data_IF_836464600672
#
_entry.id   IF_836464600672
#
_cell.length_a   1.000
_cell.length_b   1.000
_cell.length_c   1.000
_cell.angle_alpha   90.00
_cell.angle_beta   90.00
_cell.angle_gamma   90.00
#
_symmetry.space_group_name_H-M   'P 1'
#
loop_
_entity.id
_entity.type
_entity.pdbx_description
1 polymer ?
#
# COMPACT_ATOMS: atom_id res chain seq x y z
N UNK A 1 19.46 -3.51 43.29
CA UNK A 1 19.60 -4.13 42.32
C UNK A 1 18.00 -4.44 41.46
N UNK A 2 17.93 -3.84 40.40
CA UNK A 2 16.43 -4.47 39.69
C UNK A 2 17.07 -4.91 38.52
N UNK A 3 16.43 -5.76 37.99
CA UNK A 3 16.55 -6.84 36.69
C UNK A 3 16.28 -5.62 35.25
N UNK A 4 17.50 -5.91 34.33
CA UNK A 4 17.55 -5.40 33.09
C UNK A 4 16.31 -5.94 32.13
N UNK A 5 15.45 -5.27 31.88
CA UNK A 5 15.03 -5.84 30.31
C UNK A 5 14.91 -4.86 29.21
N UNK A 6 14.66 -5.54 28.03
CA UNK A 6 15.41 -5.18 26.85
C UNK A 6 14.60 -5.03 25.70
N UNK A 7 14.98 -3.61 25.00
CA UNK A 7 13.29 -2.63 24.25
C UNK A 7 13.30 -2.40 23.17
N UNK A 8 14.69 -2.38 21.64
CA UNK A 8 14.58 -2.79 20.67
C UNK A 8 13.52 -2.88 19.34
N UNK A 9 12.73 -1.53 19.78
CA UNK A 9 11.63 -1.03 19.50
C UNK A 9 10.24 -1.78 20.33
N UNK A 10 10.69 -3.31 20.60
CA UNK A 10 10.16 -4.47 22.06
C UNK A 10 11.00 -4.99 22.02
N UNK A 11 12.64 -5.36 21.81
CA UNK A 11 13.09 -6.28 22.23
C UNK A 11 14.94 -6.26 22.50
N UNK A 12 15.76 -5.11 22.47
CA UNK A 12 17.33 -4.77 23.17
C UNK A 12 17.10 -3.20 23.32
N UNK A 13 17.20 -2.10 22.72
CA UNK A 13 17.19 -0.56 23.08
C UNK A 13 16.47 0.16 22.69
N UNK A 14 15.44 0.77 21.93
CA UNK A 14 14.47 1.83 21.49
C UNK A 14 12.78 1.94 21.77
N UNK A 15 12.68 2.72 21.73
CA UNK A 15 11.05 3.20 21.91
C UNK A 15 10.74 4.18 20.47
N UNK A 16 9.43 3.34 19.62
CA UNK A 16 8.93 4.16 18.56
C UNK A 16 7.60 4.92 19.02
N UNK A 17 7.61 5.65 17.85
CA UNK A 17 6.25 6.89 18.40
C UNK A 17 5.73 6.63 17.26
N UNK A 18 4.19 5.80 16.75
CA UNK A 18 3.60 6.03 15.83
C UNK A 18 2.85 7.14 15.60
N UNK A 19 3.26 8.33 14.52
CA UNK A 19 1.64 9.32 13.74
C UNK A 19 1.14 8.04 12.47
N UNK A 20 -0.24 7.74 13.24
CA UNK A 20 -1.50 7.67 12.42
C UNK A 20 -2.45 7.87 12.01
N UNK A 21 -2.94 8.56 11.12
CA UNK A 21 -4.42 9.08 10.44
C UNK A 21 -5.49 7.94 10.68
N UNK A 22 -6.31 8.38 12.09
CA UNK A 22 -6.99 7.60 12.51
C UNK A 22 -8.17 7.33 11.31
N UNK A 23 -8.85 8.40 10.67
CA UNK A 23 -9.29 7.98 8.84
C UNK A 23 -8.39 8.10 8.12
N UNK A 24 -8.67 5.89 7.44
CA UNK A 24 -8.03 5.69 5.78
C UNK A 24 -8.17 6.80 5.03
N UNK A 25 -7.41 7.27 3.85
CA UNK A 25 -7.61 8.19 2.70
C UNK A 25 -8.83 7.95 2.20
N UNK A 26 -9.43 9.08 1.86
CA UNK A 26 -10.72 9.19 1.41
C UNK A 26 -11.56 8.41 0.12
N UNK A 27 -11.13 6.93 0.07
CA UNK A 27 -11.40 5.85 -0.48
C UNK A 27 -12.73 5.46 -0.03
N UNK A 28 -13.41 5.15 -1.18
CA UNK A 28 -15.06 4.23 -1.24
C UNK A 28 -15.01 3.17 -0.17
N UNK A 29 -16.01 3.07 0.86
CA UNK A 29 -16.09 1.97 2.20
C UNK A 29 -15.00 0.94 1.63
N UNK A 30 -14.11 0.59 3.00
CA UNK A 30 -13.24 -0.95 2.69
C UNK A 30 -13.94 -2.08 2.32
N UNK A 31 -12.91 -2.97 2.40
CA UNK A 31 -13.35 -4.60 2.19
C UNK A 31 -14.08 -5.12 3.83
N UNK A 32 -14.62 -5.20 3.47
CA UNK A 32 -15.30 -6.04 4.90
C UNK A 32 -14.16 -7.19 5.89
N UNK A 33 -13.85 -7.67 4.60
CA UNK A 33 -12.72 -8.72 5.31
C UNK A 33 -11.66 -8.82 4.52
N UNK A 34 -10.11 -9.51 5.24
CA UNK A 34 -9.03 -9.35 4.18
C UNK A 34 -8.63 -10.70 4.13
N UNK A 35 -7.74 -10.92 3.40
CA UNK A 35 -7.78 -12.19 2.35
C UNK A 35 -6.08 -12.13 2.37
N UNK A 36 -5.35 -13.61 2.50
CA UNK A 36 -4.21 -14.07 2.37
C UNK A 36 -3.36 -13.96 2.99
N UNK A 37 -3.77 -13.14 4.28
CA UNK A 37 -2.91 -12.92 6.18
C UNK A 37 -2.51 -13.93 6.22
N UNK A 38 -1.89 -15.06 6.34
CA UNK A 38 -1.60 -16.24 7.23
C UNK A 38 -2.01 -16.29 8.39
N UNK A 39 -2.91 -17.07 8.99
CA UNK A 39 -3.98 -17.05 10.53
C UNK A 39 -4.96 -15.81 10.46
N UNK A 40 -5.07 -15.00 9.75
CA UNK A 40 -5.31 -13.74 9.60
C UNK A 40 -6.80 -13.67 8.57
N UNK A 41 -7.16 -14.68 7.84
CA UNK A 41 -7.70 -15.02 6.71
C UNK A 41 -9.01 -14.59 6.96
N UNK A 42 -10.04 -14.04 6.24
CA UNK A 42 -11.34 -13.45 6.62
C UNK A 42 -11.42 -12.98 7.98
N UNK A 43 -10.47 -11.56 8.29
CA UNK A 43 -10.55 -11.12 9.52
C UNK A 43 -11.09 -9.38 9.07
N UNK A 44 -11.22 -9.37 9.97
CA UNK A 44 -11.81 -7.10 9.22
C UNK A 44 -10.87 -6.71 9.32
N UNK A 45 -10.48 -5.90 8.37
CA UNK A 45 -9.08 -5.31 8.13
C UNK A 45 -8.93 -4.07 9.95
N UNK A 46 -10.31 -3.84 10.13
CA UNK A 46 -9.88 -2.73 11.71
C UNK A 46 -9.96 -3.78 12.73
N UNK A 47 -10.18 -5.11 13.15
CA UNK A 47 -9.50 -6.21 14.03
C UNK A 47 -8.45 -6.30 13.94
N UNK A 48 -7.55 -6.56 12.51
CA UNK A 48 -6.16 -6.66 12.53
C UNK A 48 -5.46 -5.25 12.90
N UNK A 49 -5.78 -3.95 12.33
CA UNK A 49 -5.57 -2.96 13.17
C UNK A 49 -5.55 -2.40 14.37
N UNK A 50 -6.22 -2.96 14.83
CA UNK A 50 -7.18 -2.47 16.45
C UNK A 50 -5.91 -3.87 17.35
N UNK A 51 -5.96 -5.13 16.79
CA UNK A 51 -5.29 -5.88 17.20
C UNK A 51 -3.35 -5.29 17.02
N UNK A 52 -2.81 -4.82 16.07
CA UNK A 52 -1.55 -4.53 15.67
C UNK A 52 -1.18 -3.13 16.48
N UNK A 53 -2.09 -2.32 16.61
CA UNK A 53 -1.82 -1.24 17.80
C UNK A 53 -1.38 -1.64 19.00
N UNK A 54 -2.49 -2.83 19.34
CA UNK A 54 -2.65 -3.58 21.04
C UNK A 54 -1.21 -4.27 21.16
N UNK A 55 -0.67 -5.07 20.01
CA UNK A 55 0.39 -5.22 20.50
C UNK A 55 1.84 -4.19 19.80
N UNK A 56 1.85 -3.30 19.19
CA UNK A 56 2.78 -2.17 19.69
C UNK A 56 2.25 -1.32 21.06
N UNK A 57 1.36 -0.97 21.54
CA UNK A 57 1.59 -0.20 22.82
C UNK A 57 1.71 -1.10 24.16
N UNK A 58 1.19 -2.73 23.97
CA UNK A 58 2.26 -3.42 24.99
C UNK A 58 3.39 -3.58 25.32
N UNK A 59 4.79 -3.72 24.40
CA UNK A 59 5.91 -3.48 24.14
C UNK A 59 6.24 -1.71 24.42
N UNK A 60 5.29 -0.85 24.68
CA UNK A 60 5.50 0.34 24.80
C UNK A 60 5.65 1.37 23.75
N UNK A 61 5.64 0.58 22.64
CA UNK A 61 5.67 2.12 21.74
C UNK A 61 4.25 3.26 21.42
N UNK A 62 4.67 3.85 21.33
CA UNK A 62 3.79 5.22 21.67
C UNK A 62 2.75 5.22 20.15
N UNK A 63 1.03 5.69 20.17
CA UNK A 63 0.00 5.86 19.41
C UNK A 63 -0.18 7.50 19.59
N UNK A 64 0.02 8.08 18.34
CA UNK A 64 -0.18 8.94 18.15
C UNK A 64 -1.35 9.49 16.83
N UNK A 65 -2.61 9.71 17.11
CA UNK A 65 -3.75 10.47 16.16
C UNK A 65 -3.26 11.34 15.63
N UNK A 66 -3.21 11.39 14.34
CA UNK A 66 -2.51 13.28 13.81
C UNK A 66 -2.16 12.92 12.36
N UNK A 67 -1.38 13.86 11.81
CA UNK A 67 -1.05 13.59 10.51
C UNK A 67 0.19 14.68 10.03
N UNK A 68 1.40 13.56 9.66
CA UNK A 68 2.84 14.41 9.70
C UNK A 68 2.57 15.14 7.97
N UNK A 69 3.21 15.93 7.68
CA UNK A 69 3.33 16.99 7.20
C UNK A 69 4.69 17.73 6.30
N UNK A 70 5.53 17.34 7.06
CA UNK A 70 6.75 17.63 6.67
C UNK A 70 7.35 16.70 7.43
N UNK A 71 8.67 16.68 7.00
CA UNK A 71 10.19 16.06 8.00
C UNK A 71 11.01 16.85 7.41
N UNK A 72 11.51 17.53 8.32
CA UNK A 72 13.13 18.25 8.40
C UNK A 72 14.07 17.44 8.40
N UNK A 73 15.75 17.47 7.92
CA UNK A 73 16.98 17.07 8.44
C UNK A 73 17.26 17.80 10.01
N UNK A 74 18.02 17.45 10.61
CA UNK A 74 18.47 18.09 11.51
C UNK A 74 19.83 17.96 11.70
N UNK A 75 20.75 18.56 12.61
CA UNK A 75 21.91 18.26 12.62
C UNK A 75 22.37 16.84 13.27
N UNK A 76 23.34 16.01 12.94
CA UNK A 76 23.88 14.54 13.13
C UNK A 76 22.91 13.57 12.33
N UNK A 77 22.19 12.87 13.36
CA UNK A 77 21.60 11.82 13.27
C UNK A 77 19.87 12.25 13.09
N UNK A 78 19.21 13.29 13.42
CA UNK A 78 18.31 13.97 13.87
C UNK A 78 17.01 14.34 13.17
N UNK A 79 16.09 14.34 13.09
CA UNK A 79 14.81 14.51 12.04
C UNK A 79 13.65 15.21 13.19
N UNK A 80 13.28 16.33 12.03
CA UNK A 80 11.86 16.64 13.10
C UNK A 80 10.62 16.44 11.94
N UNK A 81 9.83 16.22 12.50
CA UNK A 81 8.16 15.66 12.37
C UNK A 81 7.15 16.47 12.12
N UNK A 82 6.96 17.13 11.31
CA UNK A 82 5.78 17.96 11.69
C UNK A 82 4.35 17.97 11.63
N UNK A 83 3.74 18.41 12.59
CA UNK A 83 1.63 18.13 13.07
C UNK A 83 0.94 18.79 11.65
N UNK A 84 0.18 18.06 11.21
CA UNK A 84 -0.78 19.47 10.68
C UNK A 84 -1.68 20.19 11.73
N UNK A 85 -1.95 19.66 13.02
CA UNK A 85 -2.60 19.93 14.14
C UNK A 85 -1.68 21.19 15.13
N UNK A 86 -0.31 21.23 14.65
CA UNK A 86 0.66 22.32 15.17
C UNK A 86 1.52 21.06 16.08
N UNK A 87 2.93 21.93 16.27
CA UNK A 87 3.72 20.79 17.25
C UNK A 87 4.54 19.97 15.96
N UNK A 88 5.75 19.31 16.78
CA UNK A 88 6.78 18.76 16.00
C UNK A 88 7.24 17.56 16.63
N UNK A 89 7.49 16.15 15.97
CA UNK A 89 8.27 15.37 17.09
C UNK A 89 10.13 14.94 16.66
N UNK A 90 11.17 14.99 17.49
CA UNK A 90 12.08 14.92 17.10
C UNK A 90 12.30 13.67 17.06
N UNK A 91 13.07 13.21 16.25
CA UNK A 91 13.07 11.46 16.00
C UNK A 91 14.86 10.83 15.56
N UNK A 92 15.45 10.20 15.54
CA UNK A 92 17.10 9.61 15.23
C UNK A 92 16.38 9.28 13.99
N UNK A 93 15.48 8.75 13.43
CA UNK A 93 15.04 7.84 12.51
C UNK A 93 13.73 7.78 12.00
N UNK A 94 13.19 7.78 10.55
CA UNK A 94 11.94 7.93 10.31
C UNK A 94 11.63 6.71 9.27
N UNK A 95 10.58 5.99 9.56
CA UNK A 95 9.41 5.39 8.59
C UNK A 95 7.94 5.72 7.86
N UNK A 96 8.25 6.12 6.87
CA UNK A 96 7.70 6.35 5.68
C UNK A 96 6.61 5.65 5.42
N UNK A 97 5.81 4.76 6.15
CA UNK A 97 4.57 3.98 5.56
C UNK A 97 3.48 3.83 5.08
N UNK A 98 3.19 5.45 4.79
CA UNK A 98 1.86 6.09 4.48
C UNK A 98 1.16 5.39 3.39
N UNK A 99 1.32 4.28 2.66
CA UNK A 99 0.84 3.97 1.87
C UNK A 99 0.45 4.20 0.21
N UNK A 100 -0.87 4.25 -0.41
CA UNK A 100 -0.99 4.90 -1.57
C UNK A 100 -2.15 5.16 -1.67
N UNK A 101 -3.11 6.21 -2.69
CA UNK A 101 -4.24 5.40 -2.84
C UNK A 101 -4.61 5.58 -4.10
N UNK A 102 -5.96 4.82 -4.80
CA UNK A 102 -6.04 4.47 -5.91
C UNK A 102 -7.34 5.76 -6.14
N UNK A 103 -6.29 6.35 -7.78
CA UNK A 103 -7.05 7.18 -8.55
C UNK A 103 -8.41 6.49 -9.54
N UNK A 104 -9.63 6.47 -9.19
CA UNK A 104 -10.65 5.87 -10.21
C UNK A 104 -10.98 6.70 -11.61
N UNK A 105 -10.83 5.70 -12.92
CA UNK A 105 -11.55 6.06 -14.28
C UNK A 105 -12.64 6.43 -13.75
N UNK A 106 -13.05 7.76 -13.95
CA UNK A 106 -14.23 9.36 -14.10
C UNK A 106 -15.43 8.16 -15.07
N UNK A 107 -16.05 7.40 -14.24
CA UNK A 107 -16.89 6.51 -15.00
C UNK A 107 -18.27 6.19 -14.13
N UNK A 108 -19.65 7.23 -14.43
CA UNK A 108 -20.33 7.25 -13.64
C UNK A 108 -21.31 5.89 -13.06
N UNK A 109 -21.64 5.72 -11.88
CA UNK A 109 -21.40 4.64 -10.94
C UNK A 109 -20.20 4.07 -10.26
N UNK A 110 -19.36 3.87 -10.55
CA UNK A 110 -17.91 3.03 -10.41
C UNK A 110 -17.53 3.48 -8.77
N UNK A 111 -17.50 4.97 -8.79
CA UNK A 111 -17.25 5.41 -6.69
C UNK A 111 -18.06 4.75 -6.27
N UNK A 112 -19.59 4.64 -6.48
CA UNK A 112 -20.12 3.89 -5.26
C UNK A 112 -20.15 2.23 -5.21
N UNK A 113 -19.59 1.41 -5.92
CA UNK A 113 -19.13 0.48 -6.14
C UNK A 113 -17.88 0.05 -5.93
N UNK A 114 -17.03 0.77 -5.77
CA UNK A 114 -14.94 0.55 -5.53
C UNK A 114 -15.85 -0.39 -3.68
N UNK A 115 -14.95 -1.45 -3.56
CA UNK A 115 -14.70 -2.11 -2.10
C UNK A 115 -16.04 -3.24 -2.14
N UNK A 116 -16.77 -3.10 -2.81
CA UNK A 116 -18.19 -3.90 -2.60
C UNK A 116 -18.27 -5.05 -4.22
N UNK A 117 -18.31 -4.52 -4.92
CA UNK A 117 -17.95 -5.55 -6.25
C UNK A 117 -17.35 -4.91 -7.61
N UNK A 118 -16.38 -3.42 -7.45
CA UNK A 118 -15.78 -3.12 -8.25
C UNK A 118 -14.69 -3.46 -7.25
N UNK A 119 -13.68 -3.77 -8.18
CA UNK A 119 -12.30 -4.13 -7.32
C UNK A 119 -11.14 -3.38 -8.11
N UNK A 120 -9.83 -3.76 -7.61
CA UNK A 120 -8.21 -3.80 -8.07
C UNK A 120 -7.52 -4.99 -8.12
N UNK A 121 -7.82 -5.72 -6.89
CA UNK A 121 -7.07 -7.25 -6.45
C UNK A 121 -7.36 -7.96 -7.12
N UNK A 122 -7.51 -9.13 -7.38
CA UNK A 122 -8.34 -10.66 -7.78
C UNK A 122 -7.56 -11.95 -6.66
N UNK A 123 -5.94 -11.60 -6.13
CA UNK A 123 -5.64 -12.09 -5.42
C UNK A 123 -6.20 -11.26 -3.63
N UNK A 124 -7.29 -10.70 -3.69
CA UNK A 124 -7.86 -10.17 -2.70
C UNK A 124 -9.00 -10.48 -2.75
N UNK A 125 -10.05 -10.50 -4.03
CA UNK A 125 -11.58 -10.71 -4.23
C UNK A 125 -11.68 -11.92 -5.00
N UNK A 126 -10.91 -12.32 -5.85
CA UNK A 126 -11.26 -13.17 -6.74
C UNK A 126 -11.97 -14.34 -6.54
N UNK A 127 -11.86 -14.90 -5.16
CA UNK A 127 -12.42 -16.10 -4.72
C UNK A 127 -13.33 -16.05 -4.59
N UNK A 128 -13.93 -14.60 -3.94
CA UNK A 128 -14.92 -14.51 -3.60
C UNK A 128 -16.19 -14.35 -4.55
N UNK A 129 -15.75 -13.77 -5.68
CA UNK A 129 -16.27 -13.35 -6.93
C UNK A 129 -16.61 -14.58 -8.00
N UNK A 130 -15.11 -15.81 -7.53
CA UNK A 130 -15.12 -16.95 -8.60
C UNK A 130 -16.55 -17.52 -9.31
N UNK A 131 -16.04 -17.87 -10.05
CA UNK A 131 -17.35 -18.95 -11.65
C UNK A 131 -18.87 -17.45 -11.75
N UNK A 132 -18.54 -16.48 -11.01
CA UNK A 132 -19.79 -16.40 -11.43
C UNK A 132 -19.04 -14.93 -13.19
N UNK A 133 -20.51 -14.16 -13.70
CA UNK A 133 -20.18 -13.32 -14.49
C UNK A 133 -19.30 -12.02 -14.34
N UNK A 134 -17.59 -12.30 -14.54
CA UNK A 134 -16.83 -11.13 -14.27
C UNK A 134 -16.87 -10.64 -15.80
N UNK A 135 -16.64 -9.06 -15.27
CA UNK A 135 -16.21 -8.11 -16.25
C UNK A 135 -14.66 -7.57 -15.82
N UNK A 136 -13.95 -6.91 -16.96
CA UNK A 136 -12.74 -6.27 -16.45
C UNK A 136 -12.49 -4.73 -17.29
N UNK A 137 -12.31 -3.71 -17.18
CA UNK A 137 -12.58 -2.58 -17.74
C UNK A 137 -10.75 -1.87 -17.57
N UNK A 138 -10.70 -1.86 -19.29
CA UNK A 138 -9.52 -0.79 -19.39
C UNK A 138 -9.10 0.70 -18.59
N UNK A 139 -7.99 0.38 -17.74
CA UNK A 139 -8.06 2.02 -17.17
C UNK A 139 -6.91 3.00 -18.11
N UNK A 140 -6.19 3.39 -17.36
CA UNK A 140 -5.04 4.31 -18.21
C UNK A 140 -3.69 3.27 -18.64
N UNK A 141 -3.08 2.71 -17.35
CA UNK A 141 -2.13 1.60 -17.55
C UNK A 141 -2.81 0.43 -18.67
N UNK A 142 -2.55 0.76 -19.84
CA UNK A 142 -2.73 -0.18 -20.49
C UNK A 142 -2.10 -1.63 -20.00
N UNK A 143 -0.81 -2.17 -20.03
CA UNK A 143 -0.14 -2.61 -19.73
C UNK A 143 -0.68 -3.61 -18.76
N UNK A 144 -1.06 -2.95 -17.04
CA UNK A 144 -1.52 -3.47 -15.95
C UNK A 144 -3.44 -4.17 -16.64
N UNK A 145 -4.08 -3.42 -17.43
CA UNK A 145 -5.10 -3.57 -18.01
C UNK A 145 -5.27 -4.64 -18.71
N UNK A 146 -4.60 -5.29 -19.84
CA UNK A 146 -4.24 -6.24 -20.36
C UNK A 146 -3.56 -6.94 -19.87
N UNK A 147 -3.24 -7.25 -18.21
CA UNK A 147 -2.47 -7.88 -17.66
C UNK A 147 -3.94 -8.67 -16.83
N UNK A 148 -4.38 -7.61 -16.50
CA UNK A 148 -5.50 -8.52 -15.43
C UNK A 148 -6.66 -8.66 -16.36
N UNK A 149 -7.16 -8.63 -17.24
CA UNK A 149 -7.87 -9.23 -18.26
C UNK A 149 -7.75 -11.06 -18.00
N UNK A 150 -6.05 -10.98 -18.69
CA UNK A 150 -5.72 -12.53 -18.67
C UNK A 150 -5.83 -12.80 -17.21
N UNK A 151 -5.21 -12.43 -16.31
CA UNK A 151 -5.14 -12.71 -14.68
C UNK A 151 -6.81 -13.21 -14.17
N UNK A 152 -7.78 -12.10 -14.12
CA UNK A 152 -9.08 -12.88 -13.93
C UNK A 152 -9.74 -14.23 -14.34
N UNK A 153 -9.25 -14.61 -15.60
CA UNK A 153 -9.50 -16.01 -15.98
C UNK A 153 -8.75 -17.44 -15.24
N UNK A 154 -8.38 -16.89 -14.35
CA UNK A 154 -8.01 -17.86 -13.54
C UNK A 154 -9.35 -18.04 -12.26
N UNK A 155 -10.46 -16.90 -11.87
CA UNK A 155 -11.33 -17.61 -11.20
C UNK A 155 -12.35 -18.04 -11.89
N UNK A 156 -12.97 -17.66 -12.70
CA UNK A 156 -14.23 -17.73 -13.60
C UNK A 156 -13.75 -17.67 -15.25
N UNK A 157 -14.89 -19.13 -16.17
CA UNK A 157 -14.64 -18.85 -17.58
C UNK A 157 -16.07 -17.57 -18.19
N UNK A 158 -16.42 -17.00 -17.84
CA UNK A 158 -17.52 -16.23 -18.00
C UNK A 158 -16.84 -14.36 -17.85
N UNK A 159 -15.39 -14.33 -18.11
CA UNK A 159 -14.82 -12.93 -18.46
C UNK A 159 -14.92 -12.26 -19.64
N UNK A 160 -16.06 -11.02 -19.31
CA UNK A 160 -15.83 -9.91 -20.24
C UNK A 160 -14.71 -8.88 -20.05
N UNK A 161 -13.77 -8.45 -21.47
CA UNK A 161 -12.91 -7.46 -21.01
C UNK A 161 -13.36 -6.37 -21.97
N UNK A 162 -13.97 -5.30 -20.70
CA UNK A 162 -14.29 -3.85 -21.91
C UNK A 162 -13.03 -3.47 -22.39
N UNK A 163 -12.22 -2.77 -22.94
CA UNK A 163 -11.01 -1.95 -23.68
C UNK A 163 -11.58 -0.54 -23.11
N UNK A 164 -12.86 0.03 -23.21
CA UNK A 164 -12.82 1.49 -22.78
C UNK A 164 -12.36 1.91 -24.05
N UNK A 165 -11.29 2.72 -23.98
CA UNK A 165 -10.21 3.71 -24.49
C UNK A 165 -9.19 3.36 -24.90
N UNK A 166 -8.92 2.03 -24.64
CA UNK A 166 -8.04 1.06 -25.15
C UNK A 166 -7.97 0.87 -26.61
N UNK A 167 -8.16 1.24 -28.09
CA UNK A 167 -7.76 0.95 -29.04
C UNK A 167 -6.84 -0.06 -28.96
N UNK A 168 -7.43 -1.70 -29.33
CA UNK A 168 -6.37 -3.21 -29.58
C UNK A 168 -6.13 -3.58 -30.75
N UNK A 169 -4.65 -3.97 -30.71
CA UNK A 169 -4.84 -4.79 -32.35
C UNK A 169 -4.53 -6.03 -32.38
N UNK A 170 -4.35 -6.67 -33.42
CA UNK A 170 -4.64 -8.24 -33.85
C UNK A 170 -3.86 -9.15 -32.70
N UNK A 171 -2.40 -8.66 -32.64
CA UNK A 171 -1.90 -9.31 -31.38
C UNK A 171 -1.87 -9.26 -29.92
N UNK A 172 -2.87 -8.27 -29.43
CA UNK A 172 -3.33 -8.29 -28.14
C UNK A 172 -4.95 -9.23 -28.07
N UNK A 173 -5.76 -8.82 -29.07
CA UNK A 173 -6.84 -9.61 -29.40
C UNK A 173 -7.03 -10.89 -29.23
N UNK A 174 -5.90 -11.41 -30.07
CA UNK A 174 -5.45 -13.07 -30.23
C UNK A 174 -5.64 -13.59 -29.13
N UNK A 175 -4.84 -13.17 -28.34
CA UNK A 175 -4.58 -13.92 -26.62
C UNK A 175 -5.53 -13.89 -25.77
N UNK A 176 -6.28 -12.88 -26.01
CA UNK A 176 -7.54 -12.33 -25.34
C UNK A 176 -8.51 -13.54 -25.66
N UNK A 177 -8.73 -13.41 -26.63
CA UNK A 177 -10.17 -14.69 -27.53
C UNK A 177 -9.41 -16.17 -27.45
N UNK A 178 -8.13 -15.94 -27.45
CA UNK A 178 -7.73 -17.43 -27.16
C UNK A 178 -7.66 -17.99 -25.58
N UNK A 179 -7.85 -17.12 -24.71
CA UNK A 179 -7.91 -17.70 -23.46
C UNK A 179 -9.20 -17.65 -23.02
N UNK A 180 -10.06 -17.43 -24.12
CA UNK A 180 -11.93 -17.64 -23.41
C UNK A 180 -12.37 -15.97 -23.12
N UNK A 181 -11.35 -15.05 -22.86
CA UNK A 181 -12.24 -14.05 -23.04
C UNK A 181 -13.01 -13.39 -23.72
N UNK A 182 -14.49 -12.59 -23.79
CA UNK A 182 -15.01 -12.21 -24.58
C UNK A 182 -15.14 -10.05 -24.46
N UNK A 183 -14.46 -10.15 -25.71
CA UNK A 183 -14.13 -8.50 -26.02
C UNK A 183 -15.49 -7.69 -26.25
N UNK A 184 -15.57 -7.12 -25.43
CA UNK A 184 -16.96 -5.75 -25.90
C UNK A 184 -16.79 -4.61 -25.83
N UNK A 185 -16.43 -4.52 -27.39
CA UNK A 185 -15.72 -2.93 -27.37
C UNK A 185 -16.63 -1.48 -27.58
N UNK A 186 -15.92 -0.95 -27.40
CA UNK A 186 -16.97 0.58 -26.94
C UNK A 186 -16.40 1.42 -26.23
N UNK A 187 -16.85 2.81 -25.88
CA UNK A 187 -16.23 3.37 -24.50
C UNK A 187 -17.52 2.80 -23.27
N UNK A 188 -16.72 2.55 -22.50
CA UNK A 188 -17.86 2.28 -21.18
C UNK A 188 -18.53 3.76 -20.95
N UNK A 189 -19.46 3.72 -20.72
CA UNK A 189 -20.57 5.15 -20.08
C UNK A 189 -21.01 4.85 -18.75
N UNK A 190 -21.63 4.00 -18.38
CA UNK A 190 -21.70 4.15 -16.53
C UNK A 190 -21.55 2.24 -16.36
N UNK A 191 -21.53 2.34 -14.94
CA UNK A 191 -21.40 1.43 -14.15
C UNK A 191 -22.97 1.26 -13.86
N UNK A 192 -23.89 -0.39 -13.90
CA UNK A 192 -25.30 -0.29 -13.96
C UNK A 192 -25.71 -1.36 -12.67
N UNK A 193 -26.12 -0.78 -11.73
CA UNK A 193 -25.75 -1.24 -10.23
C UNK A 193 -27.70 -1.02 -9.73
N UNK A 194 -27.83 -2.12 -8.81
CA UNK A 194 -29.41 -1.78 -8.08
C UNK A 194 -28.90 -1.58 -6.64
N UNK A 195 -29.99 -2.12 -5.47
CA UNK A 195 -29.56 -2.10 -4.21
C UNK A 195 -28.81 -3.61 -3.58
N UNK A 196 -28.49 -4.13 -4.60
CA UNK A 196 -27.59 -5.74 -3.94
C UNK A 196 -26.31 -5.69 -4.85
N UNK A 197 -26.30 -5.28 -6.16
CA UNK A 197 -24.80 -5.38 -6.84
C UNK A 197 -24.99 -4.67 -8.25
N UNK A 198 -23.74 -5.16 -8.80
CA UNK A 198 -22.98 -4.36 -10.50
C UNK A 198 -24.41 -5.07 -11.01
N UNK A 199 -24.97 -4.59 -12.40
CA UNK A 199 -25.94 -5.59 -12.93
C UNK A 199 -25.06 -5.38 -14.33
N UNK A 200 -24.36 -4.65 -14.37
CA UNK A 200 -23.49 -4.72 -16.16
C UNK A 200 -22.93 -3.13 -16.08
N UNK A 201 -22.44 -3.10 -17.33
CA UNK A 201 -21.60 -2.24 -18.13
C UNK A 201 -22.21 -1.88 -18.78
N UNK A 202 -22.32 -0.42 -19.26
CA UNK A 202 -23.21 0.19 -19.59
C UNK A 202 -21.97 1.09 -21.23
N UNK A 203 -22.19 0.62 -22.57
CA UNK A 203 -21.31 1.30 -23.46
C UNK A 203 -21.80 2.36 -24.32
N UNK A 204 -21.52 3.31 -24.90
CA UNK A 204 -21.58 4.43 -25.37
C UNK A 204 -22.43 3.86 -27.11
N UNK A 205 -22.44 2.95 -27.32
CA UNK A 205 -22.82 2.19 -28.49
C UNK A 205 -23.64 0.30 -28.22
N UNK A 206 -24.94 -0.25 -28.07
CA UNK A 206 -24.98 -1.26 -28.08
C UNK A 206 -25.97 -1.81 -26.66
N UNK A 207 -25.70 -2.74 -26.35
CA UNK A 207 -26.89 -3.55 -25.03
C UNK A 207 -25.83 -3.08 -23.71
N UNK A 208 -26.65 -3.32 -22.69
CA UNK A 208 -25.96 -3.40 -21.24
C UNK A 208 -25.44 -4.59 -21.41
N UNK A 209 -24.19 -4.85 -21.17
CA UNK A 209 -23.45 -6.08 -20.92
C UNK A 209 -23.62 -6.36 -19.31
N UNK A 210 -24.37 -7.49 -19.19
CA UNK A 210 -24.60 -8.27 -18.12
C UNK A 210 -23.08 -8.68 -17.17
N UNK A 211 -23.05 -8.36 -16.19
CA UNK A 211 -22.06 -8.43 -15.20
C UNK A 211 -22.23 -8.27 -13.72
N UNK A 212 -21.73 -9.52 -12.79
CA UNK A 212 -22.25 -9.26 -11.88
C UNK A 212 -20.69 -8.66 -10.81
N UNK A 213 -19.74 -9.25 -10.92
CA UNK A 213 -18.56 -8.31 -10.14
C UNK A 213 -17.75 -7.53 -11.68
N UNK A 214 -17.06 -7.03 -10.92
CA UNK A 214 -16.08 -5.96 -12.15
C UNK A 214 -14.50 -5.55 -11.02
N UNK A 215 -13.75 -6.03 -12.19
CA UNK A 215 -12.17 -5.71 -12.31
C UNK A 215 -11.85 -4.33 -12.98
N UNK A 216 -10.97 -2.99 -12.51
CA UNK A 216 -10.23 -2.23 -13.01
C UNK A 216 -9.19 -1.65 -13.00
N UNK A 217 -8.07 -1.16 -13.33
CA UNK A 217 -7.01 -0.83 -13.33
C UNK A 217 -7.28 0.41 -12.96
N UNK A 218 -7.00 0.96 -11.68
CA UNK A 218 -6.65 2.42 -10.98
C UNK A 218 -5.60 3.26 -11.81
N UNK A 219 -5.40 4.56 -11.70
CA UNK A 219 -3.81 5.26 -11.25
C UNK A 219 -3.68 4.99 -9.65
N UNK A 220 -2.45 3.89 -9.59
CA UNK A 220 -1.98 4.27 -8.37
C UNK A 220 -1.04 5.38 -8.11
N UNK A 221 -1.15 6.13 -7.26
CA UNK A 221 -0.74 7.91 -6.53
C UNK A 221 -0.26 6.77 -4.86
N UNK A 222 1.22 7.06 -4.49
CA UNK A 222 1.88 6.49 -3.52
C UNK A 222 1.44 8.33 -2.55
N UNK A 223 1.40 7.71 -1.40
CA UNK A 223 1.25 9.07 -0.34
C UNK A 223 2.30 10.00 -0.24
N UNK A 224 3.59 9.59 -1.21
CA UNK A 224 4.88 10.00 -0.76
C UNK A 224 5.39 11.56 -0.30
N UNK A 225 4.56 12.22 -0.56
CA UNK A 225 4.94 13.40 -0.27
C UNK A 225 5.99 14.21 0.72
N UNK A 226 6.01 12.96 1.64
CA UNK A 226 6.80 13.39 2.73
C UNK A 226 8.59 13.03 2.28
N UNK A 227 8.34 12.39 1.75
CA UNK A 227 9.70 11.50 0.88
C UNK A 227 10.10 12.24 -0.29
N UNK A 228 9.57 12.40 -1.00
CA UNK A 228 9.60 13.59 -2.04
C UNK A 228 9.78 15.10 -1.99
N UNK A 229 9.57 15.64 -0.66
CA UNK A 229 9.42 17.01 -0.11
C UNK A 229 11.02 17.08 0.62
N UNK A 230 11.18 15.64 1.26
CA UNK A 230 12.70 15.77 1.56
C UNK A 230 13.57 14.93 0.82
N UNK A 231 13.59 15.22 -0.49
CA UNK A 231 14.54 14.53 -1.76
C UNK A 231 14.92 13.19 -1.53
N UNK A 232 13.97 12.71 -1.20
CA UNK A 232 14.22 10.75 -1.98
C UNK A 232 14.51 10.98 -2.85
N UNK A 233 15.58 10.01 -3.90
CA UNK A 233 15.56 9.67 -5.39
C UNK A 233 14.41 8.80 -5.44
N UNK A 234 14.16 9.13 -6.90
CA UNK A 234 12.67 8.09 -7.50
C UNK A 234 14.06 7.63 -8.22
N UNK A 235 12.68 6.42 -8.71
CA UNK A 235 12.98 4.98 -9.96
C UNK A 235 12.40 5.57 -11.17
N UNK A 236 12.80 4.78 -12.34
CA UNK A 236 12.27 5.00 -14.02
C UNK A 236 11.41 4.83 -13.92
N UNK A 237 9.64 4.11 -12.65
CA UNK A 237 8.63 3.93 -12.09
C UNK A 237 7.90 5.55 -12.12
N UNK A 238 8.82 6.37 -11.60
CA UNK A 238 8.61 7.77 -10.43
C UNK A 238 8.09 7.46 -9.42
N UNK A 239 8.23 5.99 -8.72
CA UNK A 239 8.56 6.08 -7.39
C UNK A 239 9.62 6.26 -6.93
N UNK A 240 9.55 6.30 -5.33
CA UNK A 240 10.75 6.91 -4.24
C UNK A 240 11.28 5.11 -4.42
N UNK A 241 12.88 5.74 -4.64
CA UNK A 241 13.43 4.52 -4.85
C UNK A 241 14.35 3.89 -3.37
N UNK A 242 13.98 2.72 -3.34
CA UNK A 242 14.44 1.91 -1.97
C UNK A 242 15.31 0.57 -2.39
N UNK A 243 16.22 0.20 -1.53
CA UNK A 243 16.79 -0.56 -1.17
C UNK A 243 16.01 -2.13 -0.96
N UNK A 244 16.10 -3.44 -1.02
CA UNK A 244 15.36 -4.45 -0.21
C UNK A 244 14.64 -4.31 1.06
N UNK A 245 15.68 -3.57 2.20
CA UNK A 245 15.06 -2.92 3.07
C UNK A 245 14.08 -2.04 3.49
N UNK A 246 13.93 -1.37 2.30
CA UNK A 246 12.78 -0.02 1.84
C UNK A 246 13.67 1.58 2.22
N UNK A 247 15.01 1.02 2.60
CA UNK A 247 15.93 2.57 3.18
C UNK A 247 16.08 3.42 1.54
N UNK A 248 15.65 3.85 1.78
CA UNK A 248 15.82 5.77 0.67
C UNK A 248 17.43 6.21 0.36
N UNK A 249 17.66 6.88 -0.40
CA UNK A 249 18.73 7.57 -0.47
C UNK A 249 18.65 8.76 0.37
N UNK A 250 17.84 8.99 1.77
CA UNK A 250 18.13 9.58 2.28
C UNK A 250 18.31 9.13 3.61
N UNK A 251 19.62 8.92 3.91
CA UNK A 251 20.43 8.59 5.13
C UNK A 251 19.64 8.22 6.32
N UNK A 252 18.66 7.66 6.90
CA UNK A 252 18.13 7.52 8.47
C UNK A 252 16.43 7.53 8.43
N UNK A 253 16.35 7.33 6.62
CA UNK A 253 14.77 6.98 6.35
C UNK A 253 14.53 5.74 5.36
N UNK A 254 13.56 5.39 6.03
CA UNK A 254 13.05 3.88 5.62
C UNK A 254 11.12 4.38 4.57
N UNK A 255 10.85 3.27 3.63
CA UNK A 255 9.62 3.58 3.08
C UNK A 255 9.51 1.98 2.99
N UNK A 256 8.41 1.73 3.87
CA UNK A 256 7.93 -0.31 3.20
C UNK A 256 6.51 0.05 3.01
N UNK A 257 6.37 -1.27 2.07
CA UNK A 257 5.30 -1.13 2.13
C UNK A 257 4.75 -0.09 0.31
N UNK A 258 2.97 -0.10 0.71
CA UNK A 258 2.23 1.10 -0.51
C UNK A 258 2.97 2.20 -0.91
N UNK A 259 3.65 2.59 -0.16
CA UNK A 259 4.40 3.97 -0.48
C UNK A 259 5.17 3.65 -1.62
N UNK A 260 5.98 2.66 -1.99
CA UNK A 260 6.54 2.19 -2.74
C UNK A 260 6.70 0.81 -3.60
N UNK A 261 5.47 0.48 -3.45
CA UNK A 261 5.49 -1.08 -3.55
C UNK A 261 3.93 -1.16 -3.68
N UNK A 262 3.24 -0.74 -5.19
CA UNK A 262 2.00 -0.81 -5.14
C UNK A 262 1.25 -2.71 -5.29
N UNK A 263 2.27 -3.57 -5.47
CA UNK A 263 1.77 -5.33 -5.55
C UNK A 263 1.36 -5.36 -4.06
N UNK A 264 2.33 -5.02 -2.58
CA UNK A 264 2.31 -5.17 -1.68
C UNK A 264 1.05 -5.34 -1.12
N UNK A 265 0.66 -6.52 -1.04
CA UNK A 265 -0.64 -7.06 0.13
C UNK A 265 -0.04 -7.16 1.67
N UNK A 266 -1.04 -6.77 2.29
CA UNK A 266 -1.01 -6.82 4.05
C UNK A 266 -0.14 -7.76 4.13
N UNK A 267 0.24 -8.99 4.23
CA UNK A 267 1.36 -9.75 4.85
C UNK A 267 2.71 -9.21 3.84
N UNK A 268 2.68 -8.41 2.75
CA UNK A 268 4.02 -8.29 2.12
C UNK A 268 4.25 -7.11 2.95
N UNK A 269 3.76 -5.74 3.10
CA UNK A 269 3.54 -4.47 3.57
C UNK A 269 3.88 -4.84 5.31
N UNK A 270 3.27 -5.83 5.78
CA UNK A 270 3.99 -6.29 7.34
C UNK A 270 5.35 -6.94 7.08
N UNK A 271 5.87 -7.85 6.56
CA UNK A 271 7.01 -8.48 5.98
C UNK A 271 8.20 -7.11 5.83
N UNK A 272 7.53 -5.90 4.85
CA UNK A 272 8.31 -4.96 4.64
C UNK A 272 9.01 -4.05 5.78
N UNK A 273 7.99 -4.04 6.58
CA UNK A 273 7.97 -2.97 7.69
C UNK A 273 8.91 -3.83 8.72
N UNK A 274 8.98 -5.63 8.94
CA UNK A 274 9.49 -5.91 9.79
C UNK A 274 11.53 -6.06 9.16
N UNK A 275 11.59 -6.10 7.69
CA UNK A 275 12.46 -5.82 7.39
C UNK A 275 13.08 -4.92 7.44
N UNK A 276 12.58 -3.71 7.16
CA UNK A 276 12.67 -2.07 7.69
C UNK A 276 13.14 -1.69 8.94
N UNK A 277 12.59 -2.16 10.17
CA UNK A 277 12.87 -2.15 11.50
C UNK A 277 14.01 -2.58 11.91
N UNK A 278 14.86 -4.06 11.31
CA UNK A 278 15.38 -5.13 11.60
C UNK A 278 16.72 -3.99 10.71
N UNK A 279 16.72 -3.50 9.93
CA UNK A 279 17.98 -2.36 8.78
C UNK A 279 18.18 -1.02 9.43
N UNK A 280 17.09 -0.25 9.78
CA UNK A 280 17.38 0.70 10.89
C UNK A 280 17.63 0.62 12.00
N UNK A 281 17.53 -0.57 12.81
CA UNK A 281 18.64 -0.74 13.77
C UNK A 281 19.71 -1.53 13.65
N UNK A 282 19.89 -2.39 13.21
CA UNK A 282 21.36 -2.86 13.23
C UNK A 282 22.54 -2.01 11.75
N UNK A 283 21.97 -1.23 10.87
CA UNK A 283 22.43 -0.58 10.05
C UNK A 283 23.10 1.22 9.73
N UNK A 284 22.12 1.47 11.02
CA UNK A 284 22.04 2.93 11.18
C UNK A 284 21.54 3.29 12.78
N UNK A 285 20.77 2.71 13.65
CA UNK A 285 20.91 3.59 15.04
C UNK A 285 22.29 2.84 15.86
N UNK A 286 22.48 1.43 15.81
CA UNK A 286 23.78 0.76 16.28
C UNK A 286 24.93 1.15 16.18
N UNK A 287 25.07 1.70 14.56
CA UNK A 287 26.71 2.47 14.28
C UNK A 287 26.59 3.76 14.73
N UNK A 288 25.32 4.29 15.06
CA UNK A 288 25.15 5.69 15.55
C UNK A 288 25.51 5.61 17.01
N UNK A 289 24.85 4.76 17.77
CA UNK A 289 24.91 4.50 19.66
C UNK A 289 26.09 4.05 19.68
N UNK A 290 27.28 3.67 18.54
CA UNK A 290 28.62 3.41 18.75
C UNK A 290 29.68 4.83 18.29
N UNK A 291 29.19 5.07 17.59
CA UNK A 291 30.16 6.65 17.38
C UNK A 291 30.01 7.31 18.59
N UNK A 292 28.59 7.71 18.96
CA UNK A 292 28.10 8.38 20.21
C UNK A 292 29.21 8.32 21.51
N UNK A 293 29.12 6.85 21.13
CA UNK A 293 29.68 5.84 23.09
C UNK A 293 31.23 6.50 23.02
N UNK A 294 32.12 6.14 21.37
CA UNK A 294 33.02 6.63 21.36
C UNK A 294 33.55 8.51 21.67
N UNK A 295 32.58 8.78 20.95
CA UNK A 295 32.73 10.77 21.10
C UNK A 295 32.48 10.97 22.74
N UNK A 296 31.89 10.24 23.43
CA UNK A 296 31.93 10.34 25.02
C UNK A 296 32.94 9.64 25.95
N UNK A 297 34.07 9.01 25.18
CA UNK A 297 34.90 8.09 26.11
C UNK A 297 36.08 8.84 25.97
N UNK A 298 36.26 8.92 27.22
CA UNK A 298 37.86 9.84 27.55
C UNK A 298 38.47 8.29 27.97
N UNK A 299 39.85 7.96 26.98
CA UNK A 299 40.54 6.65 27.77
C UNK A 299 40.92 6.71 29.12
N UNK A 300 40.64 5.46 29.70
CA UNK A 300 40.84 5.43 31.41
C UNK A 300 42.69 5.41 30.87
N UNK A 301 43.38 6.27 32.30
CA UNK A 301 44.68 5.90 32.12
C UNK A 301 45.29 4.33 32.29
N UNK A 302 46.22 4.23 31.82
CA UNK A 302 46.53 2.80 31.62
C UNK A 302 47.01 2.44 33.11
N UNK A 303 46.64 0.91 33.57
CA UNK A 303 46.65 0.20 34.69
C UNK A 303 48.32 -0.27 34.28
N UNK A 304 49.10 0.43 35.36
CA UNK A 304 50.37 0.21 35.38
C UNK A 304 50.19 -0.61 37.32
#
# INVERSE_FOLDING_TARGET
MQPQRRRLLGSSGSTPTGIDRATPSPAPAPASHSHGFLSRDWMDPAELLSTARREVAGYGGELLEGRAVGIDRLDGIRFAVHLAEGGRLDARAVVVATGLHDELPDIPGLPPRWGQDVHVCPYCHGYEVRDSALGVIGGEDRAFSLRQAQLIRQWSDDVVFFPHRITLDAHERGPLIARGLRIADGEVTRIVSDETGVRGVELAEGPIVTRTALFVGPRFVPSDELLTALGCDLDDEGWVATDRTGRTSINGVWAPGNVVDHTAQLISAAAAGSAAAIALNNQYLIPADVEMAIAGHTEPAPIH
#
